data_IF_695730475173
#
_entry.id   IF_695730475173
#
_cell.length_a   1.000
_cell.length_b   1.000
_cell.length_c   1.000
_cell.angle_alpha   90.00
_cell.angle_beta   90.00
_cell.angle_gamma   90.00
#
_symmetry.space_group_name_H-M   'P 1'
#
loop_
_entity.id
_entity.type
_entity.pdbx_description
1 polymer ?
#
# COMPACT_ATOMS: atom_id res chain seq x y z
N UNK A 1 -22.50 3.33 -14.84
CA UNK A 1 -23.15 2.05 -13.78
C UNK A 1 -22.01 1.09 -14.72
N UNK A 2 -21.23 0.29 -13.49
CA UNK A 2 -20.54 -0.98 -14.37
C UNK A 2 -20.85 -2.28 -13.95
N UNK A 3 -21.22 -3.17 -14.48
CA UNK A 3 -22.53 -4.44 -13.71
C UNK A 3 -23.33 -4.15 -13.23
N UNK A 4 -24.47 -2.77 -13.81
CA UNK A 4 -25.42 -2.46 -13.03
C UNK A 4 -25.05 -1.48 -11.83
N UNK A 5 -24.27 -1.42 -11.27
CA UNK A 5 -23.54 -1.09 -9.93
C UNK A 5 -22.88 0.59 -9.91
N UNK A 6 -23.37 1.60 -9.45
CA UNK A 6 -23.44 2.92 -8.89
C UNK A 6 -22.14 3.33 -8.60
N UNK A 7 -21.03 3.07 -9.02
CA UNK A 7 -19.35 3.61 -8.82
C UNK A 7 -19.08 4.96 -8.35
N UNK A 8 -18.72 5.46 -6.83
CA UNK A 8 -18.66 6.42 -6.31
C UNK A 8 -17.28 6.80 -6.34
N UNK A 9 -16.13 5.96 -6.12
CA UNK A 9 -14.70 5.65 -5.79
C UNK A 9 -13.99 4.81 -6.87
N UNK A 10 -13.04 5.23 -7.22
CA UNK A 10 -11.59 4.25 -7.99
C UNK A 10 -10.59 4.84 -6.71
N UNK A 11 -10.38 3.87 -6.16
CA UNK A 11 -8.99 3.34 -4.93
C UNK A 11 -7.96 2.51 -6.13
N UNK A 12 -6.53 3.49 -5.96
CA UNK A 12 -5.58 2.59 -6.90
C UNK A 12 -4.65 2.36 -6.07
N UNK A 13 -4.19 1.15 -6.17
CA UNK A 13 -2.72 0.67 -5.61
C UNK A 13 -1.75 1.42 -6.10
N UNK A 14 -0.26 1.84 -5.72
CA UNK A 14 0.59 2.64 -6.48
C UNK A 14 1.87 2.12 -7.05
N UNK A 15 2.09 0.92 -6.66
CA UNK A 15 3.44 0.71 -7.71
C UNK A 15 3.60 -0.89 -7.95
N UNK A 16 3.99 -0.62 -9.67
CA UNK A 16 3.28 -1.63 -10.42
C UNK A 16 1.83 -1.85 -10.99
N UNK A 17 1.32 -0.52 -10.44
CA UNK A 17 -0.15 0.05 -10.76
C UNK A 17 -0.27 1.22 -11.29
N UNK A 18 -0.53 2.07 -10.54
CA UNK A 18 -0.82 3.38 -10.91
C UNK A 18 0.92 4.07 -11.91
N UNK A 19 1.68 3.47 -11.18
CA UNK A 19 3.00 4.21 -11.02
C UNK A 19 3.98 2.90 -11.50
N UNK A 20 4.18 3.03 -13.24
CA UNK A 20 5.17 2.17 -13.95
C UNK A 20 6.75 2.51 -13.87
N UNK A 21 7.40 1.65 -14.62
CA UNK A 21 8.64 1.88 -14.96
C UNK A 21 9.12 3.55 -14.76
N UNK A 22 8.92 4.31 -15.77
CA UNK A 22 9.03 6.03 -15.48
C UNK A 22 8.94 6.34 -14.53
N UNK A 23 8.14 6.14 -13.25
CA UNK A 23 8.09 6.60 -12.35
C UNK A 23 7.09 8.03 -11.80
N UNK A 24 6.65 8.19 -12.64
CA UNK A 24 5.45 9.30 -13.49
C UNK A 24 3.89 8.37 -13.76
N UNK A 25 3.09 9.03 -13.78
CA UNK A 25 1.62 8.82 -13.98
C UNK A 25 1.80 8.85 -15.78
N UNK A 26 1.20 8.14 -16.19
CA UNK A 26 0.75 8.74 -17.95
C UNK A 26 -0.31 9.77 -18.09
N UNK A 27 0.40 10.30 -19.64
CA UNK A 27 -0.68 11.39 -19.40
C UNK A 27 -1.74 11.56 -19.97
N UNK A 28 -2.34 9.86 -20.49
CA UNK A 28 -3.37 9.26 -20.79
C UNK A 28 -4.50 9.18 -19.45
N UNK A 29 -3.77 8.73 -18.40
CA UNK A 29 -4.24 8.30 -17.28
C UNK A 29 -4.45 9.31 -16.26
N UNK A 30 -3.47 11.00 -16.52
CA UNK A 30 -4.21 12.01 -15.65
C UNK A 30 -5.21 12.38 -16.58
N UNK A 31 -5.35 12.44 -17.80
CA UNK A 31 -6.92 12.99 -18.23
C UNK A 31 -8.36 12.00 -18.02
N UNK A 32 -7.86 10.74 -17.75
CA UNK A 32 -8.79 9.91 -17.57
C UNK A 32 -9.05 10.39 -15.93
N UNK A 33 -8.76 10.00 -14.79
CA UNK A 33 -8.40 11.01 -13.76
C UNK A 33 -9.07 12.02 -13.15
N UNK A 34 -8.97 12.93 -14.48
CA UNK A 34 -9.60 14.41 -14.14
C UNK A 34 -10.94 14.40 -14.78
N UNK A 35 -11.44 13.32 -15.60
CA UNK A 35 -12.73 13.30 -16.08
C UNK A 35 -13.80 12.28 -15.55
N UNK A 36 -13.00 11.46 -14.55
CA UNK A 36 -13.96 10.95 -13.33
C UNK A 36 -14.06 11.73 -12.11
N UNK A 37 -12.88 12.64 -12.04
CA UNK A 37 -13.48 13.82 -11.23
C UNK A 37 -14.34 14.57 -11.38
N UNK A 38 -14.64 15.18 -12.76
CA UNK A 38 -15.51 15.98 -13.28
C UNK A 38 -16.82 15.42 -13.25
N UNK A 39 -17.37 14.03 -13.27
CA UNK A 39 -18.33 13.40 -13.12
C UNK A 39 -18.67 12.94 -11.96
N UNK A 40 -17.62 13.72 -10.43
CA UNK A 40 -17.88 13.95 -9.00
C UNK A 40 -17.65 12.16 -8.71
N UNK A 41 -16.97 11.60 -9.28
CA UNK A 41 -16.22 10.43 -8.75
C UNK A 41 -15.26 10.33 -8.14
N UNK A 42 -14.77 9.98 -6.83
CA UNK A 42 -13.33 10.08 -5.90
C UNK A 42 -12.79 9.62 -6.35
N UNK A 43 -11.18 9.92 -6.19
CA UNK A 43 -10.24 9.30 -6.91
C UNK A 43 -8.78 9.76 -6.10
N UNK A 44 -8.63 8.16 -5.31
CA UNK A 44 -7.18 7.84 -4.49
C UNK A 44 -6.70 6.61 -4.72
N UNK A 45 -5.94 6.60 -3.63
CA UNK A 45 -4.68 5.67 -3.63
C UNK A 45 -4.81 4.44 -2.20
N UNK A 46 -4.42 3.35 -2.73
CA UNK A 46 -4.62 2.21 -1.61
C UNK A 46 -2.86 1.63 -1.51
N UNK A 47 -2.11 1.97 -0.67
CA UNK A 47 -0.29 1.45 -0.81
C UNK A 47 -0.20 0.96 0.82
N UNK A 48 0.96 -0.15 0.57
CA UNK A 48 1.70 -0.22 1.71
C UNK A 48 2.67 1.24 2.23
N UNK A 49 2.76 2.09 1.41
CA UNK A 49 3.63 3.26 1.78
C UNK A 49 2.54 4.38 2.84
N UNK A 50 3.50 5.23 3.82
CA UNK A 50 3.17 5.66 4.84
C UNK A 50 2.43 7.03 3.93
N UNK A 51 1.19 7.51 4.83
CA UNK A 51 0.37 8.50 4.00
C UNK A 51 1.14 9.80 3.71
N UNK A 52 2.28 10.16 4.60
CA UNK A 52 3.43 11.56 4.31
C UNK A 52 4.35 11.21 3.66
N UNK A 53 4.31 10.25 3.05
CA UNK A 53 5.81 9.89 1.86
C UNK A 53 5.10 9.66 0.67
N UNK A 54 3.65 8.81 0.73
CA UNK A 54 3.27 9.12 -0.65
C UNK A 54 2.54 11.10 -1.22
N UNK A 55 2.21 11.76 -0.58
CA UNK A 55 1.58 12.99 -0.35
C UNK A 55 2.83 13.64 -0.60
N UNK A 56 4.28 13.58 -0.50
CA UNK A 56 4.93 14.60 -0.49
C UNK A 56 5.79 14.03 -2.19
N UNK A 57 5.47 12.94 -2.53
CA UNK A 57 5.39 12.42 -4.33
C UNK A 57 4.38 12.32 -4.93
N UNK A 58 3.33 13.04 -4.73
CA UNK A 58 2.31 13.77 -5.42
C UNK A 58 2.84 14.40 -7.12
N UNK A 59 3.61 15.42 -6.78
CA UNK A 59 4.17 15.96 -7.42
C UNK A 59 4.76 16.15 -8.71
N UNK A 60 5.86 15.11 -8.11
CA UNK A 60 6.69 14.01 -8.66
C UNK A 60 6.21 12.99 -9.41
N UNK A 61 5.23 12.66 -9.78
CA UNK A 61 4.23 11.63 -9.90
C UNK A 61 3.35 12.31 -11.15
N UNK A 62 3.13 13.50 -10.88
CA UNK A 62 2.27 14.51 -11.84
C UNK A 62 1.13 13.90 -11.70
N UNK A 63 -0.08 13.44 -10.49
CA UNK A 63 -0.70 13.83 -9.67
C UNK A 63 -1.36 15.03 -8.78
N UNK A 64 -0.40 15.46 -8.46
CA UNK A 64 -0.72 16.54 -7.30
C UNK A 64 -2.38 17.44 -7.40
N UNK A 65 -2.84 17.46 -6.43
CA UNK A 65 -4.63 18.06 -6.57
C UNK A 65 -5.44 16.97 -7.42
N UNK A 66 -4.77 16.33 -7.48
CA UNK A 66 -6.10 14.86 -8.01
C UNK A 66 -6.33 13.74 -7.34
N UNK A 67 -5.80 13.10 -5.78
CA UNK A 67 -6.00 12.07 -5.22
C UNK A 67 -6.79 13.21 -3.96
N UNK A 68 -8.04 12.68 -3.99
CA UNK A 68 -8.53 13.05 -3.05
C UNK A 68 -8.49 12.08 -1.62
N UNK A 69 -8.46 11.08 -1.59
CA UNK A 69 -8.18 9.97 -0.11
C UNK A 69 -6.81 9.21 -0.37
N UNK A 70 -6.15 9.01 0.15
CA UNK A 70 -5.05 7.87 0.44
C UNK A 70 -5.67 7.21 1.69
N UNK A 71 -5.23 5.51 1.45
CA UNK A 71 -5.75 4.56 2.38
C UNK A 71 -3.64 4.29 2.33
N UNK A 72 -2.80 4.33 3.33
CA UNK A 72 -2.03 4.08 3.63
C UNK A 72 -1.53 2.78 4.74
N UNK A 73 -0.05 2.76 4.60
CA UNK A 73 0.60 1.67 5.71
C UNK A 73 -0.32 0.57 5.59
N UNK A 74 -0.58 0.00 4.28
CA UNK A 74 -1.45 -1.05 3.94
C UNK A 74 -2.66 -1.30 5.06
N UNK A 75 -2.98 0.10 5.15
CA UNK A 75 -4.77 0.20 5.63
C UNK A 75 -4.42 0.85 7.04
N UNK A 76 -3.79 0.64 7.61
CA UNK A 76 -3.43 1.36 9.00
C UNK A 76 -4.07 2.88 8.88
N UNK A 77 -3.42 3.45 7.80
CA UNK A 77 -3.36 5.05 7.67
C UNK A 77 -4.97 5.26 7.00
N UNK A 78 -5.45 6.27 7.02
CA UNK A 78 -6.51 6.80 6.21
C UNK A 78 -6.48 8.17 7.05
N UNK A 79 -6.73 9.12 5.18
CA UNK A 79 -5.98 10.34 5.04
C UNK A 79 -7.01 10.68 3.95
N UNK A 80 -7.92 11.73 4.43
CA UNK A 80 -9.57 11.90 3.05
C UNK A 80 -9.03 13.50 3.13
N UNK A 81 -8.75 14.29 1.93
CA UNK A 81 -8.49 15.74 1.08
C UNK A 81 -9.72 16.43 1.64
N UNK A 82 -11.24 15.95 1.11
CA UNK A 82 -12.10 16.29 1.34
C UNK A 82 -13.28 16.20 2.15
N UNK A 83 -12.83 15.47 2.97
CA UNK A 83 -13.19 15.81 4.75
C UNK A 83 -12.24 16.58 5.72
N UNK A 84 -10.96 16.77 5.68
CA UNK A 84 -9.88 17.27 6.46
C UNK A 84 -9.90 16.13 7.64
N UNK A 85 -10.15 14.91 6.84
CA UNK A 85 -9.80 13.64 7.82
C UNK A 85 -8.37 12.81 7.55
N UNK A 86 -7.80 12.58 9.66
CA UNK A 86 -6.70 11.82 9.25
C UNK A 86 -6.48 11.06 10.27
N UNK A 87 -6.12 9.67 10.05
CA UNK A 87 -6.87 8.62 10.97
C UNK A 87 -5.30 7.54 11.03
N UNK A 88 -4.40 7.01 11.51
CA UNK A 88 -3.79 6.00 11.78
C UNK A 88 -4.51 4.88 12.97
N UNK A 89 -4.63 4.13 12.59
CA UNK A 89 -5.22 3.09 13.26
C UNK A 89 -3.95 1.85 13.16
N UNK A 90 -4.48 0.82 14.61
CA UNK A 90 -3.86 -0.22 14.83
C UNK A 90 -2.52 -0.86 14.87
N UNK A 91 -2.24 0.35 15.68
CA UNK A 91 -0.16 -0.01 15.40
C UNK A 91 0.56 -0.65 15.72
N UNK A 92 1.51 -1.24 15.82
CA UNK A 92 2.43 -2.34 16.57
C UNK A 92 2.64 -1.91 18.07
N UNK A 93 2.98 -1.99 18.94
CA UNK A 93 3.48 -2.11 20.39
C UNK A 93 5.12 -2.28 19.96
N UNK A 94 5.77 -1.35 20.61
CA UNK A 94 7.18 -1.06 20.33
C UNK A 94 7.98 -2.02 20.65
N UNK A 95 7.18 -2.76 21.84
CA UNK A 95 8.13 -4.20 22.55
C UNK A 95 8.17 -5.33 21.76
N UNK A 96 6.51 -5.27 21.05
CA UNK A 96 6.33 -6.24 20.22
C UNK A 96 7.59 -6.25 18.67
N UNK A 97 7.59 -4.73 18.31
CA UNK A 97 8.59 -5.25 17.54
C UNK A 97 10.10 -5.23 17.72
N UNK A 98 10.21 -4.68 19.27
CA UNK A 98 11.44 -5.35 19.45
C UNK A 98 11.94 -6.87 19.22
N UNK A 99 10.47 -7.53 20.21
CA UNK A 99 10.81 -8.93 20.07
C UNK A 99 10.97 -9.87 18.48
N UNK A 100 10.12 -8.86 17.33
CA UNK A 100 10.51 -9.13 16.24
C UNK A 100 11.51 -9.25 15.59
N UNK A 101 12.09 -8.07 15.81
CA UNK A 101 13.92 -7.93 15.57
C UNK A 101 14.59 -8.72 16.03
N UNK A 102 14.64 -9.41 17.62
CA UNK A 102 15.33 -10.25 18.52
C UNK A 102 15.39 -11.66 17.59
N UNK A 103 14.06 -12.18 17.03
CA UNK A 103 13.94 -13.12 16.67
C UNK A 103 14.75 -13.44 15.46
N UNK A 104 14.92 -12.54 14.43
CA UNK A 104 15.69 -12.26 12.94
C UNK A 104 17.30 -12.01 13.74
N UNK A 105 17.54 -11.72 14.48
CA UNK A 105 18.68 -11.12 14.89
C UNK A 105 20.26 -12.37 14.41
N UNK A 106 20.43 -13.28 14.22
CA UNK A 106 20.71 -14.20 13.90
C UNK A 106 20.71 -14.49 12.37
N UNK A 107 19.88 -13.94 11.74
CA UNK A 107 19.82 -13.53 10.01
C UNK A 107 20.43 -12.46 9.49
N UNK A 108 21.58 -12.54 8.08
CA UNK A 108 21.45 -10.78 7.16
C UNK A 108 20.60 -10.63 7.14
N UNK A 109 19.82 -9.62 8.00
CA UNK A 109 18.59 -8.78 7.42
C UNK A 109 18.96 -7.45 7.83
N UNK A 110 18.35 -6.44 7.67
CA UNK A 110 17.82 -5.04 8.51
C UNK A 110 16.39 -5.14 8.31
N UNK A 111 16.36 -4.11 9.05
CA UNK A 111 14.68 -3.63 9.32
C UNK A 111 14.47 -2.45 9.02
N UNK A 112 13.23 -2.10 8.61
CA UNK A 112 12.92 -0.68 8.12
C UNK A 112 11.77 -0.45 9.04
N UNK A 113 11.23 0.72 9.52
CA UNK A 113 10.04 1.36 9.79
C UNK A 113 9.54 2.83 8.71
N UNK A 114 8.84 2.63 7.79
CA UNK A 114 8.42 3.73 7.32
C UNK A 114 7.24 4.45 8.40
N UNK A 115 7.76 5.74 8.71
CA UNK A 115 7.17 6.90 9.44
C UNK A 115 7.44 7.76 8.90
N UNK A 116 6.38 8.98 9.46
CA UNK A 116 6.50 10.38 9.02
C UNK A 116 6.72 10.68 7.44
N UNK A 117 6.77 9.78 6.51
CA UNK A 117 7.43 10.40 5.35
C UNK A 117 8.72 10.21 4.74
N UNK A 118 9.29 8.96 6.33
CA UNK A 118 10.69 8.61 5.93
C UNK A 118 10.98 7.41 6.20
N UNK A 119 12.13 6.62 5.58
CA UNK A 119 12.46 5.01 6.74
C UNK A 119 13.10 5.49 7.63
N UNK A 120 12.77 4.74 8.64
CA UNK A 120 13.39 4.45 9.94
C UNK A 120 14.40 2.99 10.12
N UNK A 121 15.89 3.12 9.88
CA UNK A 121 16.39 2.02 10.30
C UNK A 121 17.43 1.72 11.42
N UNK A 122 17.16 0.80 12.36
CA UNK A 122 18.56 0.56 13.24
C UNK A 122 20.02 0.78 12.79
N UNK A 123 20.04 0.42 11.45
CA UNK A 123 21.58 0.46 11.11
C UNK A 123 22.00 0.84 9.68
N UNK A 124 22.60 1.52 8.87
CA UNK A 124 22.95 1.80 7.24
C UNK A 124 23.71 0.74 7.09
N UNK A 125 23.01 -0.04 6.33
CA UNK A 125 23.76 -0.62 4.91
C UNK A 125 23.06 -0.87 3.41
N UNK A 126 23.68 -1.74 2.76
CA UNK A 126 23.05 -1.64 0.67
C UNK A 126 21.48 -1.96 0.59
N UNK A 127 21.15 -2.88 2.19
CA UNK A 127 19.84 -2.85 1.91
C UNK A 127 18.83 -1.94 2.08
N UNK A 128 19.44 -0.91 3.13
CA UNK A 128 18.74 -0.12 3.18
C UNK A 128 18.49 1.00 2.44
N UNK A 129 19.74 1.58 1.78
CA UNK A 129 20.19 2.01 0.61
C UNK A 129 19.16 1.74 -0.71
N UNK A 130 19.65 0.34 -0.85
CA UNK A 130 18.60 -0.04 -2.20
C UNK A 130 16.99 0.29 -1.36
N UNK A 131 16.53 -0.08 -0.81
CA UNK A 131 15.06 0.26 -0.22
C UNK A 131 14.43 1.85 -0.74
N UNK A 132 15.55 2.82 -0.33
CA UNK A 132 14.83 3.89 0.30
C UNK A 132 15.25 4.44 -1.25
N UNK A 133 16.07 4.53 -1.85
CA UNK A 133 16.47 4.19 -3.89
C UNK A 133 14.87 3.61 -4.64
N UNK A 134 14.72 2.68 -4.17
CA UNK A 134 13.55 2.00 -4.93
C UNK A 134 12.34 2.83 -4.51
N UNK A 135 11.93 2.79 -3.32
CA UNK A 135 10.71 3.75 -2.79
C UNK A 135 11.31 5.34 -3.03
N UNK A 136 11.99 6.03 -3.23
CA UNK A 136 12.33 7.49 -3.46
C UNK A 136 12.28 8.64 -2.09
N UNK A 137 12.17 7.57 -1.11
CA UNK A 137 12.25 8.22 0.47
C UNK A 137 13.51 7.84 0.94
N UNK A 138 14.01 9.01 1.57
CA UNK A 138 14.91 9.23 2.08
C UNK A 138 15.61 8.36 3.30
N UNK A 139 16.04 8.14 4.45
CA UNK A 139 15.93 6.96 5.33
C UNK A 139 17.21 7.80 6.27
N UNK A 140 16.45 7.46 8.08
CA UNK A 140 17.56 7.88 8.92
C UNK A 140 18.19 6.38 9.72
N UNK A 141 19.19 6.35 10.17
CA UNK A 141 19.61 6.04 11.21
C UNK A 141 19.25 6.07 12.70
N UNK A 142 18.44 5.57 13.36
CA UNK A 142 18.08 5.58 14.87
C UNK A 142 18.09 4.47 15.57
N UNK A 143 18.41 5.15 16.64
CA UNK A 143 18.21 4.21 17.96
C UNK A 143 17.14 3.75 18.32
N UNK A 144 16.57 1.94 18.33
CA UNK A 144 15.54 1.35 18.34
C UNK A 144 14.93 1.31 19.42
N UNK A 145 16.18 1.03 20.30
CA UNK A 145 15.89 1.53 21.74
C UNK A 145 14.74 2.27 22.04
N UNK A 146 15.19 3.72 21.87
CA UNK A 146 14.29 5.19 22.24
C UNK A 146 13.46 5.38 21.33
N UNK A 147 13.34 4.69 19.40
CA UNK A 147 12.16 5.12 18.57
C UNK A 147 11.34 4.45 18.68
N UNK A 148 11.38 3.09 19.30
CA UNK A 148 10.39 1.87 19.93
C UNK A 148 9.67 2.21 21.22
N UNK A 149 10.06 3.63 21.73
CA UNK A 149 9.44 3.89 22.93
C UNK A 149 7.88 4.18 22.89
N UNK A 150 7.43 4.38 21.41
CA UNK A 150 5.93 4.64 21.31
C UNK A 150 5.71 3.85 19.80
N UNK A 151 4.80 3.38 19.51
CA UNK A 151 3.90 2.49 18.86
C UNK A 151 4.50 2.81 17.31
N UNK A 152 4.66 1.78 16.50
CA UNK A 152 5.00 2.34 14.73
C UNK A 152 3.58 1.85 13.91
N UNK A 153 3.33 1.90 12.94
CA UNK A 153 2.23 1.45 11.94
C UNK A 153 2.59 0.02 12.27
N UNK A 154 3.92 0.09 11.15
CA UNK A 154 4.61 -2.01 10.81
C UNK A 154 6.49 -1.63 10.81
N UNK A 155 6.73 -2.78 10.78
CA UNK A 155 8.35 -3.13 10.56
C UNK A 155 8.37 -4.18 9.36
N UNK A 156 8.88 -3.74 8.68
CA UNK A 156 9.69 -4.46 7.60
C UNK A 156 10.57 -5.55 7.68
N UNK A 157 10.71 -6.11 7.05
CA UNK A 157 12.32 -7.21 7.75
C UNK A 157 12.90 -6.67 5.66
N UNK A 158 14.26 -6.17 5.76
CA UNK A 158 14.83 -5.87 4.17
C UNK A 158 16.01 -7.42 4.41
N UNK A 159 16.06 -8.05 3.15
CA UNK A 159 16.73 -8.43 2.97
C UNK A 159 17.18 -9.43 1.20
N UNK A 160 18.35 -9.58 1.09
CA UNK A 160 18.57 -10.46 -0.57
C UNK A 160 17.83 -11.43 -0.64
N UNK A 161 17.28 -11.69 -2.09
CA UNK A 161 15.84 -12.32 -2.30
C UNK A 161 15.77 -13.80 -1.29
N UNK A 162 17.07 -14.38 -1.77
CA UNK A 162 17.88 -15.77 -1.49
C UNK A 162 17.39 -16.28 0.02
N UNK A 163 17.41 -15.12 1.28
CA UNK A 163 16.54 -15.36 2.44
C UNK A 163 15.24 -15.74 2.41
N UNK A 164 14.29 -15.02 1.26
CA UNK A 164 12.91 -15.31 1.49
C UNK A 164 12.20 -16.64 2.50
N UNK A 165 12.44 -17.78 1.61
CA UNK A 165 11.79 -18.86 2.26
C UNK A 165 12.25 -19.10 3.11
N UNK A 166 13.86 -18.88 3.48
CA UNK A 166 14.17 -19.02 5.06
C UNK A 166 13.62 -17.99 6.48
N UNK A 167 12.87 -16.87 5.46
CA UNK A 167 12.56 -15.60 6.40
C UNK A 167 10.70 -16.27 7.00
N UNK A 168 10.43 -16.42 6.03
CA UNK A 168 8.91 -17.18 5.83
C UNK A 168 9.32 -18.69 6.80
N UNK A 169 9.94 -19.67 6.68
CA UNK A 169 9.90 -21.25 7.71
C UNK A 169 9.89 -20.11 9.06
N UNK A 170 11.07 -19.53 9.50
CA UNK A 170 11.35 -18.47 10.92
C UNK A 170 10.04 -18.03 10.97
N UNK A 171 9.47 -17.17 10.33
CA UNK A 171 8.35 -16.65 10.37
C UNK A 171 6.95 -17.60 11.09
N UNK A 172 6.60 -18.49 11.04
CA UNK A 172 5.71 -19.53 11.44
C UNK A 172 6.23 -19.99 12.80
N UNK A 173 7.63 -19.92 13.14
CA UNK A 173 8.10 -20.01 15.01
C UNK A 173 7.76 -18.59 15.68
N UNK A 174 7.81 -17.49 15.14
CA UNK A 174 6.95 -16.36 16.06
C UNK A 174 6.01 -16.07 16.59
N UNK A 175 5.94 -16.38 18.29
CA UNK A 175 4.67 -16.21 18.89
C UNK A 175 4.82 -15.25 19.87
N UNK A 176 4.03 -14.34 20.36
CA UNK A 176 3.84 -13.57 21.34
C UNK A 176 2.57 -13.68 21.76
N UNK A 177 1.96 -13.96 23.40
CA UNK A 177 1.02 -14.32 23.70
C UNK A 177 0.35 -13.10 23.92
N UNK A 178 0.88 -11.98 23.84
CA UNK A 178 0.33 -10.49 24.17
C UNK A 178 -0.32 -9.96 22.58
N UNK A 179 0.17 -9.81 22.36
CA UNK A 179 0.44 -8.96 20.71
C UNK A 179 0.07 -10.78 19.50
N UNK A 180 -1.15 -9.34 18.83
CA UNK A 180 -0.72 -10.42 17.40
C UNK A 180 -0.41 -9.54 16.25
N UNK A 181 0.13 -10.60 14.96
CA UNK A 181 1.05 -9.59 13.89
C UNK A 181 0.83 -10.61 12.61
N UNK A 182 0.80 -9.71 11.32
CA UNK A 182 0.25 -10.93 10.20
C UNK A 182 1.64 -10.43 9.82
N UNK A 183 2.36 -11.40 9.01
CA UNK A 183 3.37 -11.34 8.12
C UNK A 183 2.97 -11.57 6.53
N UNK A 184 3.37 -10.65 6.01
CA UNK A 184 3.54 -10.78 4.54
C UNK A 184 4.29 -10.19 3.52
N UNK A 185 4.33 -10.92 2.00
CA UNK A 185 5.56 -10.37 1.80
C UNK A 185 4.96 -9.85 0.36
N UNK A 186 5.78 -8.49 0.44
CA UNK A 186 4.94 -7.15 0.10
C UNK A 186 5.97 -7.06 -1.50
N UNK A 187 7.46 -7.37 -1.53
CA UNK A 187 8.05 -7.26 -2.43
C UNK A 187 8.98 -8.87 -2.72
N UNK A 188 9.60 -8.70 -3.56
CA UNK A 188 11.05 -9.69 -3.49
C UNK A 188 12.29 -9.90 -2.35
N UNK A 189 11.89 -8.60 -1.81
CA UNK A 189 13.16 -8.07 -0.72
C UNK A 189 12.71 -7.83 0.29
N UNK A 190 11.18 -7.64 0.81
CA UNK A 190 10.65 -7.66 1.93
C UNK A 190 9.44 -9.34 2.78
N UNK A 191 9.81 -8.62 3.60
CA UNK A 191 8.57 -9.11 4.36
C UNK A 191 8.29 -8.52 5.67
N UNK A 192 7.02 -8.07 5.64
CA UNK A 192 6.54 -7.04 6.73
C UNK A 192 5.72 -7.75 7.55
N UNK A 193 5.64 -7.21 9.47
CA UNK A 193 4.81 -7.25 9.89
C UNK A 193 4.20 -6.16 10.31
N UNK A 194 2.80 -6.36 10.64
CA UNK A 194 1.20 -5.50 10.54
C UNK A 194 0.50 -5.99 11.83
N UNK A 195 -0.32 -4.99 12.32
CA UNK A 195 -1.64 -5.48 13.28
C UNK A 195 -2.54 -6.67 12.17
N UNK A 196 -3.16 -7.72 12.44
CA UNK A 196 -3.40 -8.50 11.39
C UNK A 196 -5.37 -7.99 10.82
N UNK A 197 -5.66 -6.28 12.08
CA UNK A 197 -6.80 -6.15 11.73
C UNK A 197 -6.15 -4.87 10.45
N UNK A 198 -5.12 -4.81 10.22
CA UNK A 198 -4.74 -3.89 9.06
C UNK A 198 -4.81 -4.74 7.41
N UNK A 199 -5.67 -4.13 6.73
CA UNK A 199 -5.73 -5.03 5.52
C UNK A 199 -6.21 -3.46 4.31
N UNK A 200 -6.38 -4.14 3.46
CA UNK A 200 -6.49 -2.41 2.33
C UNK A 200 -7.92 -2.64 2.30
N UNK A 201 -8.11 -3.87 2.16
CA UNK A 201 -10.12 -3.53 2.69
C UNK A 201 -10.46 -2.59 3.92
N UNK A 202 -10.00 -2.94 5.14
CA UNK A 202 -9.67 -1.96 6.11
C UNK A 202 -10.22 -0.61 5.91
N UNK A 203 -9.27 -0.21 5.58
CA UNK A 203 -8.95 1.15 5.04
C UNK A 203 -9.70 1.97 3.97
N UNK A 204 -10.14 0.82 3.20
CA UNK A 204 -10.96 1.28 1.95
C UNK A 204 -12.18 1.25 2.80
N UNK A 205 -12.43 0.37 3.70
CA UNK A 205 -13.99 0.60 4.29
C UNK A 205 -13.58 1.29 5.24
N UNK A 206 -13.31 2.01 5.97
CA UNK A 206 -13.36 3.35 6.64
C UNK A 206 -13.63 4.36 5.76
N UNK A 207 -12.77 4.59 4.63
CA UNK A 207 -13.26 6.12 3.45
C UNK A 207 -14.66 5.87 2.92
N UNK A 208 -14.73 4.61 2.88
CA UNK A 208 -16.53 4.57 1.80
C UNK A 208 -17.58 4.77 3.20
N UNK A 209 -16.86 4.44 4.24
CA UNK A 209 -17.70 4.42 5.26
C UNK A 209 -18.37 6.14 5.95
N UNK A 210 -16.90 6.73 5.78
CA UNK A 210 -16.81 8.53 5.61
C UNK A 210 -17.84 9.05 5.03
N UNK A 211 -17.72 9.00 3.53
CA UNK A 211 -19.01 9.15 2.29
C UNK A 211 -20.12 8.51 2.34
N UNK A 212 -20.64 7.53 3.48
CA UNK A 212 -22.09 7.03 3.48
C UNK A 212 -22.06 6.30 2.19
N UNK A 213 -21.04 5.66 1.77
CA UNK A 213 -20.64 4.85 0.81
C UNK A 213 -20.66 2.98 1.32
N UNK A 214 -20.69 2.00 0.47
CA UNK A 214 -20.70 0.85 1.06
C UNK A 214 -19.32 0.23 -0.49
N UNK A 215 -18.58 -0.85 -0.18
CA UNK A 215 -17.64 -1.47 -0.78
C UNK A 215 -18.49 -1.67 -2.42
N UNK A 216 -20.13 -2.19 -2.28
CA UNK A 216 -20.31 -1.73 -3.54
C UNK A 216 -19.92 -0.76 -4.94
N UNK A 217 -20.16 0.47 -3.86
CA UNK A 217 -19.83 1.61 -4.91
C UNK A 217 -18.50 1.92 -4.90
N UNK A 218 -17.32 1.15 -4.72
CA UNK A 218 -15.81 1.17 -5.30
C UNK A 218 -15.95 0.40 -6.00
N UNK A 219 -14.73 1.31 -7.16
CA UNK A 219 -13.64 0.43 -8.35
C UNK A 219 -12.42 0.46 -7.16
N UNK A 220 -11.67 -0.49 -8.07
CA UNK A 220 -10.20 -1.13 -7.31
C UNK A 220 -9.32 -1.41 -8.30
N UNK A 221 -7.99 -1.19 -8.09
CA UNK A 221 -7.40 -1.14 -9.15
C UNK A 221 -5.57 -1.54 -8.28
N UNK A 222 -5.52 -3.15 -9.01
CA UNK A 222 -4.07 -3.38 -8.08
C UNK A 222 -3.35 -4.35 -9.25
N UNK A 223 -2.27 -4.69 -9.09
CA UNK A 223 -1.21 -5.51 -9.10
C UNK A 223 -0.62 -6.87 -8.30
N UNK A 224 -0.49 -6.66 -7.00
CA UNK A 224 0.57 -7.55 -6.52
C UNK A 224 -0.50 -8.35 -5.24
N UNK A 225 0.03 -9.41 -4.69
CA UNK A 225 -0.65 -10.12 -3.54
C UNK A 225 -1.38 -9.42 -2.53
N UNK A 226 -1.09 -8.28 -1.62
CA UNK A 226 -1.25 -7.53 -1.29
C UNK A 226 -2.58 -6.72 -1.88
N UNK A 227 -2.62 -6.88 -2.65
CA UNK A 227 -4.50 -5.93 -3.34
C UNK A 227 -5.18 -7.29 -3.18
N UNK A 228 -5.09 -8.48 -3.57
CA UNK A 228 -5.90 -9.33 -3.38
C UNK A 228 -7.15 -9.13 -2.71
N UNK A 229 -6.89 -8.57 -1.14
CA UNK A 229 -8.61 -8.30 -0.01
C UNK A 229 -9.18 -7.59 -1.08
N UNK A 230 -8.53 -6.01 -1.29
CA UNK A 230 -9.39 -4.85 -1.94
C UNK A 230 -9.98 -5.25 -2.90
N UNK A 231 -9.65 -6.32 -3.89
CA UNK A 231 -10.12 -6.88 -5.41
C UNK A 231 -11.13 -7.35 -5.12
N UNK A 232 -10.94 -8.49 -3.87
CA UNK A 232 -11.66 -9.64 -3.89
C UNK A 232 -13.26 -8.98 -3.48
N UNK A 233 -13.25 -7.66 -2.88
CA UNK A 233 -14.03 -6.96 -1.65
C UNK A 233 -14.52 -5.57 -2.12
N UNK A 234 -13.96 -5.02 -3.50
CA UNK A 234 -14.68 -3.98 -3.81
C UNK A 234 -15.77 -4.60 -5.00
N UNK A 235 -16.92 -3.52 -5.28
CA UNK A 235 -17.91 -3.63 -6.59
C UNK A 235 -17.72 -4.24 -7.71
N UNK A 236 -16.42 -3.38 -7.94
CA UNK A 236 -15.35 -3.74 -8.98
C UNK A 236 -14.18 -3.53 -8.99
N UNK A 237 -13.48 -4.84 -8.74
CA UNK A 237 -12.09 -5.04 -8.89
C UNK A 237 -11.43 -5.20 -10.10
N UNK A 238 -10.37 -4.56 -10.15
CA UNK A 238 -9.82 -4.40 -11.42
C UNK A 238 -7.77 -4.75 -11.06
N UNK A 239 -7.87 -5.88 -12.05
CA UNK A 239 -6.14 -6.35 -11.82
C UNK A 239 -5.41 -5.80 -13.03
N UNK A 240 -4.28 -5.29 -13.38
CA UNK A 240 -3.36 -4.79 -13.86
C UNK A 240 -2.83 -6.25 -14.95
N UNK A 241 -2.75 -6.19 -16.16
CA UNK A 241 -2.04 -7.35 -16.83
C UNK A 241 -0.33 -7.81 -16.19
N UNK A 242 0.13 -6.91 -15.65
CA UNK A 242 1.51 -7.38 -14.90
C UNK A 242 1.38 -7.84 -13.62
N UNK A 243 -0.27 -7.74 -13.11
CA UNK A 243 -0.61 -8.23 -12.07
C UNK A 243 -0.52 -9.50 -11.40
N UNK A 244 -0.24 -10.19 -10.32
CA UNK A 244 0.05 -11.51 -9.58
C UNK A 244 -1.08 -12.16 -9.98
N UNK A 245 -1.12 -13.99 -10.26
CA UNK A 245 -2.28 -14.98 -10.35
C UNK A 245 -2.94 -15.06 -9.06
N UNK A 246 -2.57 -14.80 -7.83
CA UNK A 246 -3.12 -14.59 -6.80
C UNK A 246 -4.53 -13.40 -7.09
N UNK A 247 -4.14 -12.16 -6.86
CA UNK A 247 -4.96 -11.12 -7.11
C UNK A 247 -5.50 -11.35 -8.50
N UNK A 248 -5.42 -11.74 -9.63
CA UNK A 248 -6.08 -11.81 -11.12
C UNK A 248 -7.00 -13.02 -10.60
N UNK A 249 -6.85 -13.99 -9.76
CA UNK A 249 -8.08 -15.16 -9.61
C UNK A 249 -9.56 -14.58 -8.99
N UNK A 250 -9.25 -13.23 -8.38
CA UNK A 250 -10.73 -12.52 -8.09
C UNK A 250 -11.18 -11.31 -8.76
N UNK A 251 -10.31 -10.88 -10.10
CA UNK A 251 -10.92 -9.99 -10.67
C UNK A 251 -11.93 -9.93 -11.53
N UNK A 252 -12.49 -8.86 -11.59
CA UNK A 252 -13.95 -8.41 -12.47
C UNK A 252 -13.37 -8.75 -13.56
N UNK A 253 -12.26 -7.63 -13.74
CA UNK A 253 -11.75 -6.94 -14.86
C UNK A 253 -10.08 -7.47 -15.13
N UNK A 254 -9.32 -7.82 -16.13
CA UNK A 254 -8.00 -7.87 -16.41
C UNK A 254 -7.86 -6.39 -17.25
N UNK A 255 -6.94 -5.43 -17.04
CA UNK A 255 -6.98 -4.43 -17.92
C UNK A 255 -5.26 -4.39 -18.84
N UNK A 256 -4.99 -3.92 -19.56
CA UNK A 256 -3.51 -3.25 -19.79
C UNK A 256 -2.78 -2.84 -18.63
N UNK A 257 -1.31 -3.21 -18.55
CA UNK A 257 -0.04 -3.12 -18.21
C UNK A 257 -0.41 -1.59 -17.48
N UNK A 258 0.72 -1.52 -16.41
CA UNK A 258 0.53 -0.06 -15.96
C UNK A 258 1.23 1.22 -16.98
N UNK A 259 2.58 0.50 -17.87
CA UNK A 259 3.35 1.28 -18.68
C UNK A 259 2.32 1.64 -19.68
N UNK A 260 1.36 0.95 -20.41
CA UNK A 260 0.69 1.40 -21.73
C UNK A 260 -0.54 1.81 -21.41
N UNK A 261 -0.99 2.66 -20.21
CA UNK A 261 -2.11 3.27 -20.06
C UNK A 261 -3.46 2.24 -19.37
N UNK A 262 -3.27 1.20 -18.95
CA UNK A 262 -4.48 -0.11 -18.72
C UNK A 262 -5.53 0.60 -17.74
N UNK A 263 -5.05 1.65 -16.58
CA UNK A 263 -6.45 2.46 -15.90
C UNK A 263 -6.82 3.21 -17.04
N UNK A 264 -6.32 4.02 -17.96
CA UNK A 264 -7.10 4.65 -18.38
C UNK A 264 -7.84 4.41 -19.29
N UNK A 265 -7.74 2.84 -20.19
CA UNK A 265 -8.59 2.78 -20.81
C UNK A 265 -9.76 1.53 -20.19
N UNK A 266 -9.36 1.83 -18.91
CA UNK A 266 -10.79 0.73 -18.38
C UNK A 266 -11.15 1.78 -17.99
N UNK A 267 -11.09 2.91 -17.09
CA UNK A 267 -12.03 4.11 -16.87
C UNK A 267 -12.98 4.69 -18.34
N UNK A 268 -11.73 5.26 -19.36
CA UNK A 268 -12.35 5.26 -20.75
C UNK A 268 -13.77 4.49 -21.03
N UNK A 269 -13.72 3.21 -20.72
CA UNK A 269 -14.41 1.96 -21.46
C UNK A 269 -15.67 2.41 -20.20
N UNK A 270 -15.89 2.27 -19.10
CA UNK A 270 -16.46 1.55 -18.26
C UNK A 270 -16.82 2.65 -17.38
N UNK A 271 -16.40 3.65 -17.16
CA UNK A 271 -16.38 4.50 -15.87
C UNK A 271 -17.15 6.19 -16.81
N UNK A 272 -16.82 6.54 -17.73
CA UNK A 272 -16.83 7.60 -18.47
C UNK A 272 -18.10 7.36 -19.58
#
# INVERSE_FOLDING_TARGET
>A
MVNGLDIKAVMCDVDGTILGNAGVVTEKTVKAIKKLKEKGILFGLCTGRDVKSVRNQLGEWGIEGLVDAIVGSGGGEVFDVTLDFDKASFPLDGALIKEIIAHYEDLNVNFAIPYDGLLFAPKDDDLIKMLSKADGIDYRVVDFDEFLAEPKPKVMLVFEPEYMDTVIERSKTFHNDNYKSSGLITASVLYEYMDPRVTKTYGLEEIMGLHGWTMDNLCTFGDADNDHDMTLNAGVGVVMENGSELTKSVADYITGDCDHDGIAEFVEKYLL
#
